data_IF_877715016623
#
_entry.id   IF_877715016623
#
_cell.length_a   1.000
_cell.length_b   1.000
_cell.length_c   1.000
_cell.angle_alpha   90.00
_cell.angle_beta   90.00
_cell.angle_gamma   90.00
#
_symmetry.space_group_name_H-M   'P 1'
#
loop_
_entity.id
_entity.type
_entity.pdbx_description
1 polymer ?
#
# COMPACT_ATOMS: atom_id res chain seq x y z
N UNK A 1 -7.63 -25.45 -6.46
CA UNK A 1 -8.02 -24.60 -6.51
C UNK A 1 -7.57 -23.42 -6.82
N UNK A 2 -7.52 -22.90 -8.37
CA UNK A 2 -7.22 -21.65 -8.54
C UNK A 2 -6.89 -20.81 -7.68
N UNK A 3 -5.79 -20.12 -7.84
CA UNK A 3 -5.10 -18.92 -7.11
C UNK A 3 -5.74 -17.52 -8.00
N UNK A 4 -6.55 -16.72 -7.16
CA UNK A 4 -7.37 -15.24 -7.61
C UNK A 4 -6.57 -14.40 -6.96
N UNK A 5 -5.65 -13.52 -7.89
CA UNK A 5 -4.98 -12.31 -7.28
C UNK A 5 -5.40 -11.05 -8.25
N UNK A 6 -4.94 -9.92 -6.73
CA UNK A 6 -5.43 -8.37 -7.08
C UNK A 6 -3.55 -8.17 -8.61
N UNK A 7 -3.88 -7.94 -9.37
CA UNK A 7 -2.66 -7.70 -10.07
C UNK A 7 -3.01 -6.02 -10.08
N UNK A 8 -1.62 -5.45 -9.73
CA UNK A 8 -1.40 -3.71 -9.57
C UNK A 8 -0.14 -3.90 -10.30
N UNK A 9 -0.28 -2.23 -10.73
CA UNK A 9 1.33 -1.95 -11.59
C UNK A 9 2.53 -1.03 -10.43
N UNK A 10 3.77 -1.08 -10.09
CA UNK A 10 4.60 -0.70 -9.26
C UNK A 10 5.84 0.25 -10.72
N UNK A 11 5.31 1.01 -11.05
CA UNK A 11 6.43 1.86 -12.29
C UNK A 11 5.71 0.64 -13.47
N UNK A 12 6.99 0.00 -14.11
CA UNK A 12 6.47 -0.74 -14.91
C UNK A 12 6.64 -2.29 -14.87
N UNK A 13 6.62 -2.34 -13.97
CA UNK A 13 6.16 -3.97 -13.61
C UNK A 13 4.96 -4.56 -12.68
N UNK A 14 4.55 -5.79 -12.82
CA UNK A 14 3.11 -6.17 -12.49
C UNK A 14 3.19 -6.54 -10.88
N UNK A 15 2.92 -6.43 -10.08
CA UNK A 15 3.02 -7.24 -9.20
C UNK A 15 1.73 -7.78 -8.64
N UNK A 16 1.65 -8.87 -8.10
CA UNK A 16 0.12 -9.63 -7.50
C UNK A 16 0.25 -9.93 -6.28
N UNK A 17 -1.04 -9.94 -5.37
CA UNK A 17 -1.37 -9.96 -4.09
C UNK A 17 -2.48 -11.02 -4.05
N UNK A 18 -2.49 -12.28 -3.48
CA UNK A 18 -3.87 -13.40 -3.30
C UNK A 18 -5.20 -12.36 -2.62
N UNK A 19 -6.06 -12.67 -3.63
CA UNK A 19 -7.72 -11.65 -3.46
C UNK A 19 -8.04 -12.18 -1.70
N UNK A 20 -7.41 -13.03 -1.12
CA UNK A 20 -7.91 -13.61 -0.23
C UNK A 20 -7.80 -12.37 0.93
N UNK A 21 -6.18 -11.63 1.05
CA UNK A 21 -5.46 -10.81 1.60
C UNK A 21 -6.00 -9.60 1.64
N UNK A 22 -6.90 -9.24 0.26
CA UNK A 22 -7.10 -7.81 0.11
C UNK A 22 -8.60 -7.25 0.65
N UNK A 23 -8.71 -6.79 1.77
CA UNK A 23 -9.64 -5.97 2.36
C UNK A 23 -10.54 -4.97 1.60
N UNK A 24 -9.67 -4.25 0.35
CA UNK A 24 -10.15 -3.32 -0.08
C UNK A 24 -9.52 -2.77 -0.71
N UNK A 25 -9.70 -2.14 -2.48
CA UNK A 25 -9.09 -1.22 -3.22
C UNK A 25 -9.95 0.03 -3.13
N UNK A 26 -9.35 1.18 -2.22
CA UNK A 26 -9.87 2.21 -1.87
C UNK A 26 -9.12 3.97 -2.61
N UNK A 27 -9.53 4.88 -3.36
CA UNK A 27 -8.79 6.28 -3.44
C UNK A 27 -7.58 6.53 -2.19
N UNK A 28 -6.90 7.29 -2.61
CA UNK A 28 -6.18 7.79 -1.34
C UNK A 28 -6.74 8.88 -0.80
N UNK A 29 -6.51 8.87 0.36
CA UNK A 29 -7.09 9.78 1.25
C UNK A 29 -6.15 10.56 2.18
N UNK A 30 -5.94 10.98 2.41
CA UNK A 30 -5.06 12.45 3.24
C UNK A 30 -4.51 11.71 3.92
N UNK A 31 -3.28 11.67 4.41
CA UNK A 31 -2.25 10.97 4.84
C UNK A 31 -1.29 11.92 6.16
N UNK A 32 -1.42 11.42 7.25
CA UNK A 32 -1.38 12.35 8.52
C UNK A 32 0.17 11.76 8.69
N UNK A 33 1.71 12.59 8.44
CA UNK A 33 2.84 11.60 8.34
C UNK A 33 3.03 11.54 10.09
N UNK A 34 3.72 10.63 10.25
CA UNK A 34 4.12 10.20 11.34
C UNK A 34 5.86 10.85 11.48
N UNK A 35 6.04 11.44 13.34
CA UNK A 35 7.62 11.58 13.20
C UNK A 35 8.52 10.31 13.31
N UNK A 36 10.01 10.59 12.42
CA UNK A 36 10.79 9.01 13.04
C UNK A 36 10.24 7.98 12.56
N UNK A 37 9.41 7.91 11.41
CA UNK A 37 9.22 6.45 10.78
C UNK A 37 10.08 6.18 9.67
N UNK A 38 10.33 4.78 9.44
CA UNK A 38 11.31 4.93 8.42
C UNK A 38 10.68 5.19 6.76
N UNK A 39 11.42 5.56 6.09
CA UNK A 39 11.54 6.31 5.20
C UNK A 39 10.45 5.95 3.98
N UNK A 40 10.26 4.98 4.24
CA UNK A 40 8.80 3.94 2.90
C UNK A 40 7.60 3.47 4.19
N UNK A 41 7.59 4.71 5.04
CA UNK A 41 6.38 5.02 5.58
C UNK A 41 5.56 6.43 5.53
N UNK A 42 4.57 6.42 4.81
CA UNK A 42 4.28 8.02 4.41
C UNK A 42 3.32 8.55 5.74
N UNK A 43 2.98 7.64 6.74
CA UNK A 43 2.05 7.76 7.82
C UNK A 43 1.25 6.78 7.99
N UNK A 44 -0.17 7.72 8.37
CA UNK A 44 -0.85 6.97 8.75
C UNK A 44 -2.37 7.82 7.83
N UNK A 45 -3.58 6.87 7.82
CA UNK A 45 -4.57 7.40 7.41
C UNK A 45 -6.09 7.08 8.05
N UNK A 46 -7.35 8.04 8.42
CA UNK A 46 -8.14 7.42 8.91
C UNK A 46 -9.27 6.52 7.53
N UNK A 47 -8.81 5.10 7.68
CA UNK A 47 -9.97 4.22 7.05
C UNK A 47 -11.52 3.93 7.44
N UNK A 48 -12.46 4.13 7.08
CA UNK A 48 -13.66 4.07 8.07
C UNK A 48 -13.53 3.97 9.49
N UNK A 49 -13.21 4.50 9.95
CA UNK A 49 -12.85 4.90 11.49
C UNK A 49 -11.85 4.33 12.25
N UNK A 50 -10.77 3.36 11.22
CA UNK A 50 -9.67 2.76 11.28
C UNK A 50 -8.25 3.45 11.78
N UNK A 51 -7.58 3.42 12.28
CA UNK A 51 -6.48 4.43 12.17
C UNK A 51 -5.21 3.26 11.49
N UNK A 52 -5.14 3.05 10.17
CA UNK A 52 -3.92 2.59 9.55
C UNK A 52 -2.97 3.27 9.33
N UNK A 53 -1.46 2.58 8.66
CA UNK A 53 -0.44 2.85 8.66
C UNK A 53 -0.53 2.97 6.82
N UNK A 54 0.28 3.94 6.03
CA UNK A 54 0.40 3.69 4.60
C UNK A 54 1.59 4.09 4.50
N UNK A 55 1.93 2.44 3.71
CA UNK A 55 3.41 2.41 3.03
C UNK A 55 3.52 2.59 1.27
N UNK A 56 4.40 3.05 1.46
CA UNK A 56 4.82 3.53 -0.36
C UNK A 56 5.95 2.41 -0.59
N UNK A 57 5.29 1.08 -1.28
CA UNK A 57 6.04 0.23 -1.98
C UNK A 57 7.22 0.37 -2.95
N UNK A 58 7.11 1.45 -3.68
CA UNK A 58 8.48 1.81 -4.46
C UNK A 58 9.36 2.11 -3.23
N UNK A 59 9.20 3.10 -2.62
CA UNK A 59 10.17 2.89 -1.19
C UNK A 59 10.51 2.12 -0.35
N UNK A 60 9.44 1.22 -0.33
CA UNK A 60 9.97 -0.50 0.56
C UNK A 60 10.32 -1.15 -0.20
N UNK A 61 10.80 -1.21 -1.77
CA UNK A 61 11.16 -2.24 -2.50
C UNK A 61 12.42 -1.54 -2.94
N UNK A 62 12.81 -0.20 -2.71
CA UNK A 62 14.00 0.21 -3.21
C UNK A 62 13.93 0.53 -4.93
N UNK A 63 13.02 0.93 -5.21
CA UNK A 63 13.02 0.78 -6.72
C UNK A 63 12.43 2.27 -7.42
N UNK A 64 13.38 2.71 -8.38
CA UNK A 64 13.55 4.00 -8.89
C UNK A 64 12.10 4.38 -9.37
N UNK A 65 11.80 5.81 -8.67
CA UNK A 65 10.43 6.58 -8.93
C UNK A 65 10.47 6.56 -10.68
#
# INVERSE_FOLDING_TARGET
MEKQLVIFELGTEHFGIEIASVEGIVKMQEITKIPQAPSYVEGITNLRGSVIPVVDLHKRFGMAA
#
